data_IF_957163638183
#
_entry.id   IF_957163638183
#
_cell.length_a   1.000
_cell.length_b   1.000
_cell.length_c   1.000
_cell.angle_alpha   90.00
_cell.angle_beta   90.00
_cell.angle_gamma   90.00
#
_symmetry.space_group_name_H-M   'P 1'
#
loop_
_entity.id
_entity.type
_entity.pdbx_description
1 polymer ?
#
# COMPACT_ATOMS: atom_id res chain seq x y z
N UNK A 1 -17.64 -2.41 50.78
CA UNK A 1 -16.05 -1.94 50.14
C UNK A 1 -16.34 -2.47 48.38
N UNK A 2 -16.67 -1.24 47.82
CA UNK A 2 -17.43 -1.00 46.21
C UNK A 2 -16.25 -0.81 45.61
N UNK A 3 -15.43 -2.24 44.81
CA UNK A 3 -14.47 -1.49 44.05
C UNK A 3 -15.03 -1.00 42.76
N UNK A 4 -14.61 0.05 42.28
CA UNK A 4 -14.94 1.11 41.25
C UNK A 4 -13.95 0.94 39.88
N UNK A 5 -14.85 0.43 39.04
CA UNK A 5 -13.40 -0.20 37.94
C UNK A 5 -13.68 1.19 37.13
N UNK A 6 -12.73 2.05 36.75
CA UNK A 6 -12.61 3.27 35.71
C UNK A 6 -12.44 2.29 34.50
N UNK A 7 -13.22 2.35 34.10
CA UNK A 7 -13.17 1.81 32.50
C UNK A 7 -12.75 3.14 31.63
N UNK A 8 -11.28 3.19 31.24
CA UNK A 8 -10.81 4.13 30.40
C UNK A 8 -11.32 3.82 29.30
N UNK A 9 -12.02 4.39 28.48
CA UNK A 9 -11.91 4.50 27.25
C UNK A 9 -11.16 5.04 26.29
N UNK A 10 -9.74 5.10 25.49
CA UNK A 10 -9.17 5.32 24.89
C UNK A 10 -10.06 5.38 24.05
N UNK A 11 -10.18 6.82 23.02
CA UNK A 11 -10.91 6.98 22.25
C UNK A 11 -9.71 6.69 20.81
N UNK A 12 -9.75 6.10 20.14
CA UNK A 12 -9.02 6.06 19.15
C UNK A 12 -9.36 7.41 17.87
N UNK A 13 -8.37 7.70 17.70
CA UNK A 13 -8.15 8.80 17.29
C UNK A 13 -7.85 8.21 15.45
N UNK A 14 -8.93 8.42 14.99
CA UNK A 14 -9.20 7.92 13.35
C UNK A 14 -9.14 9.31 12.47
N UNK A 15 -7.85 9.45 13.67
CA UNK A 15 -6.93 10.41 12.50
C UNK A 15 -6.56 10.08 11.00
N UNK A 16 -7.15 10.17 10.03
CA UNK A 16 -6.92 10.07 8.62
C UNK A 16 -5.98 11.29 8.79
N UNK A 17 -4.35 10.23 8.29
CA UNK A 17 -3.68 10.84 8.10
C UNK A 17 -3.43 10.67 6.55
N UNK A 18 -4.04 12.23 6.13
CA UNK A 18 -3.68 12.48 4.57
C UNK A 18 -2.45 13.59 4.51
N UNK A 19 -1.37 12.26 4.66
CA UNK A 19 0.35 12.92 4.15
C UNK A 19 0.39 13.08 2.87
N UNK A 20 0.14 15.06 3.24
CA UNK A 20 0.18 15.69 1.73
C UNK A 20 1.46 15.49 0.41
N UNK A 21 2.51 14.38 0.92
CA UNK A 21 3.61 14.47 0.07
C UNK A 21 3.98 12.97 -0.28
N UNK A 22 2.69 12.36 -1.52
CA UNK A 22 3.53 11.27 -2.11
C UNK A 22 4.00 10.17 -1.82
N UNK A 23 3.81 9.64 -0.84
CA UNK A 23 4.32 8.20 -0.57
C UNK A 23 3.09 7.25 -0.60
N UNK A 24 3.20 6.91 -1.27
CA UNK A 24 1.89 5.72 -1.56
C UNK A 24 1.95 4.73 0.06
N UNK A 25 1.22 4.95 1.07
CA UNK A 25 1.10 4.30 2.15
C UNK A 25 0.35 3.60 2.30
N UNK A 26 0.16 2.14 3.13
CA UNK A 26 -0.97 1.81 3.05
C UNK A 26 -1.48 1.52 4.70
N UNK A 27 -2.72 2.05 5.47
CA UNK A 27 -3.08 1.77 6.62
C UNK A 27 -3.27 0.58 7.00
N UNK A 28 -2.78 0.07 8.56
CA UNK A 28 -2.86 -0.79 9.27
C UNK A 28 -3.23 -0.40 10.41
N UNK A 29 -4.55 -1.59 10.41
CA UNK A 29 -5.66 -0.96 12.08
C UNK A 29 -5.85 -2.27 12.86
N UNK A 30 -5.54 -2.82 14.21
CA UNK A 30 -5.43 -1.54 14.82
C UNK A 30 -3.27 -1.72 14.20
N UNK A 31 -2.47 -0.44 14.85
CA UNK A 31 -1.14 -0.77 14.59
C UNK A 31 -0.45 -2.03 14.62
N UNK A 32 0.71 -2.35 13.83
CA UNK A 32 1.56 -3.54 14.30
C UNK A 32 2.48 -3.46 15.97
N UNK A 33 2.79 -4.07 16.42
CA UNK A 33 3.25 -4.12 17.92
C UNK A 33 4.59 -4.57 16.91
N UNK A 34 5.76 -3.65 18.10
CA UNK A 34 7.02 -3.53 17.86
C UNK A 34 7.85 -5.05 17.27
N UNK A 35 7.57 -5.74 18.09
CA UNK A 35 7.87 -7.23 17.80
C UNK A 35 7.47 -7.30 16.41
N UNK A 36 6.69 -7.63 15.46
CA UNK A 36 6.12 -7.51 14.54
C UNK A 36 6.55 -6.46 13.57
N UNK A 37 6.27 -5.17 14.03
CA UNK A 37 7.24 -4.38 13.23
C UNK A 37 8.80 -4.59 12.44
N UNK A 38 9.55 -5.45 13.53
CA UNK A 38 10.78 -5.80 13.77
C UNK A 38 11.16 -7.27 12.79
N UNK A 39 9.86 -7.87 12.80
CA UNK A 39 10.08 -9.00 12.10
C UNK A 39 9.62 -8.89 10.40
N UNK A 40 8.66 -8.29 10.47
CA UNK A 40 7.84 -8.02 9.03
C UNK A 40 9.39 -6.92 8.45
N UNK A 41 9.75 -6.54 9.05
CA UNK A 41 11.32 -5.79 8.40
C UNK A 41 12.25 -6.79 7.76
N UNK A 42 12.61 -7.65 8.65
CA UNK A 42 13.64 -8.69 8.28
C UNK A 42 13.17 -9.87 7.02
N UNK A 43 11.83 -9.23 6.42
CA UNK A 43 11.61 -9.98 4.91
C UNK A 43 11.89 -9.09 4.38
N UNK A 44 12.10 -7.53 4.40
CA UNK A 44 12.64 -7.12 3.50
C UNK A 44 14.35 -6.43 3.32
N UNK A 45 14.93 -5.46 2.51
CA UNK A 45 16.20 -4.82 2.65
C UNK A 45 16.01 -3.65 2.99
N UNK A 46 14.86 -3.23 3.31
CA UNK A 46 14.88 -1.27 3.50
C UNK A 46 14.76 -1.13 4.67
N UNK A 47 15.50 0.29 4.81
CA UNK A 47 15.43 0.35 7.05
C UNK A 47 13.96 0.99 6.56
N UNK A 48 13.35 1.07 8.35
CA UNK A 48 12.31 1.04 8.66
C UNK A 48 12.53 2.32 8.41
N UNK A 49 11.18 3.23 8.54
CA UNK A 49 11.40 5.09 8.58
C UNK A 49 10.03 5.31 9.82
N UNK A 50 10.28 6.13 10.36
CA UNK A 50 9.11 7.13 11.41
C UNK A 50 8.27 7.80 10.12
N UNK A 51 7.70 8.38 10.72
CA UNK A 51 6.52 9.46 9.90
C UNK A 51 7.23 10.66 9.27
N UNK A 52 8.37 11.00 10.06
CA UNK A 52 8.93 12.12 9.51
C UNK A 52 10.19 12.13 8.06
N UNK A 53 9.99 10.10 8.05
CA UNK A 53 11.27 9.72 7.21
C UNK A 53 12.47 9.60 7.61
N UNK A 54 12.89 9.72 8.84
CA UNK A 54 14.45 9.15 8.95
C UNK A 54 14.30 7.53 9.35
N UNK A 55 15.33 7.16 8.85
CA UNK A 55 15.46 5.35 9.00
C UNK A 55 15.98 5.68 10.09
N UNK A 56 15.02 4.32 11.08
CA UNK A 56 15.32 3.84 11.90
C UNK A 56 16.17 2.47 11.92
N UNK A 57 17.36 2.14 12.23
CA UNK A 57 18.60 0.92 12.20
C UNK A 57 18.15 -0.07 13.30
N UNK A 58 16.64 -0.76 13.10
CA UNK A 58 15.95 -2.08 13.69
C UNK A 58 16.96 -3.32 13.73
N UNK A 59 16.89 -3.88 14.79
CA UNK A 59 17.57 -4.92 14.84
C UNK A 59 16.87 -6.13 13.94
N UNK A 60 17.90 -6.78 13.11
CA UNK A 60 17.50 -7.37 12.04
C UNK A 60 17.20 -8.83 12.64
N UNK A 61 16.12 -8.76 12.71
CA UNK A 61 15.70 -10.61 12.74
C UNK A 61 15.49 -11.33 11.48
N UNK A 62 16.19 -12.23 11.28
CA UNK A 62 16.03 -12.96 9.94
C UNK A 62 14.80 -14.11 10.04
N UNK A 63 13.85 -13.25 9.02
CA UNK A 63 12.56 -14.01 8.97
C UNK A 63 12.76 -15.16 8.64
N UNK A 64 11.83 -16.50 9.16
CA UNK A 64 11.89 -17.62 8.40
C UNK A 64 11.37 -17.83 7.42
N UNK A 65 11.96 -18.64 6.17
CA UNK A 65 11.35 -19.32 5.16
C UNK A 65 9.69 -19.66 5.45
N UNK A 66 8.87 -19.13 4.72
CA UNK A 66 7.49 -19.49 5.02
C UNK A 66 6.94 -20.68 3.81
N UNK A 67 6.11 -21.53 4.13
CA UNK A 67 5.31 -22.01 3.02
C UNK A 67 4.76 -21.22 2.23
N UNK A 68 4.90 -20.82 0.82
CA UNK A 68 3.92 -19.77 -0.02
C UNK A 68 4.90 -18.84 -0.01
N UNK A 69 5.79 -18.40 0.33
CA UNK A 69 6.35 -17.08 0.69
C UNK A 69 7.01 -16.80 -0.88
N UNK A 70 6.96 -15.29 -1.20
CA UNK A 70 6.80 -15.03 -2.84
C UNK A 70 8.50 -14.89 -3.04
N UNK A 71 9.23 -15.75 -3.77
CA UNK A 71 10.29 -15.13 -4.36
C UNK A 71 10.63 -13.71 -4.26
N UNK A 72 12.41 -13.20 -3.54
CA UNK A 72 12.92 -12.53 -3.37
C UNK A 72 12.88 -11.59 -2.14
N UNK A 73 13.19 -10.81 -2.07
CA UNK A 73 12.99 -9.76 -0.63
C UNK A 73 11.45 -8.88 -0.57
N UNK A 74 10.91 -8.82 0.40
CA UNK A 74 9.75 -8.19 0.29
C UNK A 74 9.94 -6.67 -0.08
N UNK A 75 8.88 -6.10 -0.82
CA UNK A 75 9.21 -4.86 -1.12
C UNK A 75 8.16 -3.84 0.16
N UNK A 76 7.46 -4.72 0.58
CA UNK A 76 6.67 -3.58 1.83
C UNK A 76 7.48 -3.67 3.58
N UNK A 77 7.93 -2.43 3.54
CA UNK A 77 8.13 -1.21 4.82
C UNK A 77 7.05 -1.15 5.89
N UNK A 78 7.13 -1.68 7.11
CA UNK A 78 6.26 -1.17 7.94
C UNK A 78 7.02 -0.05 8.56
N UNK A 79 6.16 1.42 8.68
CA UNK A 79 6.42 2.63 10.07
C UNK A 79 7.10 1.64 11.25
N UNK A 80 8.46 2.69 11.77
CA UNK A 80 8.15 2.81 12.87
C UNK A 80 6.86 2.08 13.83
N UNK A 81 5.96 3.17 13.83
CA UNK A 81 4.94 3.03 14.78
C UNK A 81 4.15 2.02 14.13
N UNK A 82 4.10 1.47 13.28
CA UNK A 82 3.30 0.09 13.19
C UNK A 82 2.07 0.34 12.08
N UNK A 83 1.93 1.62 12.12
CA UNK A 83 0.15 2.24 11.86
C UNK A 83 0.27 2.02 9.96
N UNK A 84 1.88 2.10 9.24
CA UNK A 84 1.31 2.05 7.84
C UNK A 84 2.48 0.96 7.21
N UNK A 85 2.14 0.65 6.12
CA UNK A 85 2.87 -0.13 4.99
C UNK A 85 3.31 0.80 4.30
N UNK A 86 4.75 1.05 3.69
CA UNK A 86 5.16 1.53 2.45
C UNK A 86 5.96 0.61 1.35
N UNK A 87 5.55 1.14 0.25
CA UNK A 87 6.12 0.50 -0.75
C UNK A 87 7.52 0.80 -1.11
N UNK A 88 8.68 0.02 -0.83
CA UNK A 88 10.05 0.29 -1.13
C UNK A 88 10.59 -0.28 -2.61
N UNK A 89 11.61 0.68 -2.56
CA UNK A 89 12.24 0.07 -3.87
C UNK A 89 11.62 0.49 -4.90
N UNK A 90 12.41 -0.16 -6.08
CA UNK A 90 12.04 -0.65 -7.44
C UNK A 90 11.14 -2.12 -7.91
N UNK A 91 10.02 -2.18 -7.79
CA UNK A 91 9.51 -3.83 -7.51
C UNK A 91 8.05 -3.84 -8.55
N UNK A 92 7.85 -4.79 -9.02
CA UNK A 92 6.73 -4.59 -10.45
C UNK A 92 5.89 -4.90 -9.33
N UNK A 93 4.50 -4.55 -10.02
CA UNK A 93 3.22 -4.55 -9.28
C UNK A 93 2.83 -6.18 -8.99
N UNK A 94 3.12 -6.98 -9.98
CA UNK A 94 3.14 -8.41 -9.87
C UNK A 94 3.81 -8.85 -8.57
N UNK A 95 5.10 -8.62 -8.33
CA UNK A 95 6.20 -8.75 -6.94
C UNK A 95 5.09 -8.26 -6.12
N UNK A 96 4.64 -6.70 -6.00
CA UNK A 96 4.28 -6.15 -4.78
C UNK A 96 2.66 -6.60 -4.12
N UNK A 97 1.85 -6.71 -5.40
CA UNK A 97 0.62 -7.59 -4.78
C UNK A 97 0.84 -8.66 -4.46
N UNK A 98 1.92 -9.90 -5.09
CA UNK A 98 1.77 -11.26 -4.70
C UNK A 98 2.44 -11.07 -2.87
N UNK A 99 3.66 -10.17 -2.44
CA UNK A 99 3.88 -9.78 -1.39
C UNK A 99 2.99 -9.51 -0.17
N UNK A 100 2.22 -8.63 -0.86
CA UNK A 100 0.87 -8.30 -0.06
C UNK A 100 -0.10 -8.55 0.34
N UNK A 101 -0.95 -10.24 -0.50
CA UNK A 101 -1.37 -10.96 -0.54
C UNK A 101 -1.38 -12.12 0.55
N UNK A 102 0.02 -12.37 0.08
CA UNK A 102 1.28 -13.38 1.19
C UNK A 102 1.28 -12.94 2.69
N UNK A 103 0.93 -11.76 2.76
CA UNK A 103 1.20 -10.96 4.32
C UNK A 103 -0.41 -10.59 4.93
N UNK A 104 -1.36 -10.43 4.15
CA UNK A 104 -2.56 -10.43 4.59
C UNK A 104 -2.73 -12.24 5.25
N UNK A 105 -2.54 -12.74 3.95
CA UNK A 105 -3.01 -14.42 4.84
C UNK A 105 -2.26 -14.92 5.40
N UNK A 106 -0.76 -14.72 5.63
CA UNK A 106 -0.23 -15.79 6.97
C UNK A 106 0.35 -14.43 7.83
N UNK A 107 0.61 -13.20 8.09
CA UNK A 107 1.11 -12.59 8.96
C UNK A 107 0.17 -11.67 9.51
N UNK A 108 -0.68 -10.96 8.79
CA UNK A 108 -1.56 -9.55 9.23
C UNK A 108 -2.92 -10.46 9.77
N UNK A 109 -3.59 -11.46 9.42
CA UNK A 109 -4.42 -12.38 9.32
C UNK A 109 -5.66 -11.56 9.92
N UNK A 110 -6.40 -11.97 11.00
CA UNK A 110 -7.71 -11.42 11.41
C UNK A 110 -7.22 -10.15 12.41
N UNK A 111 -6.10 -10.13 12.78
CA UNK A 111 -5.56 -9.40 14.04
C UNK A 111 -5.65 -7.85 13.57
N UNK A 112 -5.39 -7.21 12.39
CA UNK A 112 -5.05 -6.41 11.55
C UNK A 112 -5.97 -5.79 10.39
N UNK A 113 -6.42 -5.24 10.01
CA UNK A 113 -6.90 -4.45 8.52
C UNK A 113 -6.23 -3.86 8.24
N UNK A 114 -5.84 -3.93 6.66
CA UNK A 114 -5.08 -3.43 5.67
C UNK A 114 -6.31 -2.79 4.83
N UNK A 115 -6.30 -1.05 4.78
CA UNK A 115 -6.59 -0.78 3.61
C UNK A 115 -5.82 0.77 3.01
N UNK A 116 -6.07 1.15 1.86
CA UNK A 116 -5.57 2.29 0.94
C UNK A 116 -5.14 1.47 -0.39
N UNK A 117 -4.20 2.70 -0.84
CA UNK A 117 -4.32 2.69 -2.46
C UNK A 117 -2.75 3.22 -2.92
N UNK A 118 -1.85 2.34 -3.65
CA UNK A 118 -0.31 2.32 -3.42
C UNK A 118 -0.35 2.31 -5.06
N UNK A 119 0.34 3.26 -5.46
CA UNK A 119 0.90 3.89 -6.58
C UNK A 119 1.91 2.44 -7.19
N UNK A 120 2.42 1.11 -7.22
CA UNK A 120 3.46 0.65 -8.13
C UNK A 120 4.19 1.30 -9.12
N UNK A 121 5.44 2.16 -9.04
CA UNK A 121 6.11 2.14 -10.77
C UNK A 121 6.16 0.77 -11.29
N UNK A 122 5.52 1.00 -12.86
CA UNK A 122 5.88 -0.12 -13.73
C UNK A 122 6.79 0.75 -14.45
N UNK A 123 7.44 -0.58 -15.53
CA UNK A 123 8.60 -0.30 -16.46
C UNK A 123 8.09 0.61 -17.60
N UNK A 124 8.91 1.82 -17.76
CA UNK A 124 8.82 2.69 -18.80
C UNK A 124 7.82 4.05 -18.14
N UNK A 125 7.09 4.13 -18.64
CA UNK A 125 5.64 5.44 -18.54
C UNK A 125 4.25 4.13 -18.10
N UNK A 126 4.29 3.03 -17.88
CA UNK A 126 3.03 2.67 -16.96
C UNK A 126 2.92 2.61 -15.57
N UNK A 127 2.09 3.41 -15.23
CA UNK A 127 2.03 3.38 -13.73
C UNK A 127 0.54 1.87 -13.74
N UNK A 128 0.88 1.23 -12.13
CA UNK A 128 -0.29 0.28 -11.63
C UNK A 128 -0.76 0.88 -10.55
N UNK A 129 -1.79 0.20 -9.76
CA UNK A 129 -2.33 0.84 -8.54
C UNK A 129 -2.60 -0.42 -7.83
N UNK A 130 -1.82 -0.31 -7.07
CA UNK A 130 -3.05 -1.45 -5.73
C UNK A 130 -3.98 -1.03 -4.47
N UNK A 131 -5.08 -1.72 -4.91
CA UNK A 131 -6.35 -0.85 -3.67
C UNK A 131 -6.32 -2.50 -2.80
N UNK A 132 -6.28 -1.71 -1.27
CA UNK A 132 -6.94 -3.17 -0.75
C UNK A 132 -7.84 -3.02 0.51
N UNK A 133 -8.73 -3.54 0.50
CA UNK A 133 -9.64 -3.45 1.20
C UNK A 133 -10.28 -5.11 1.83
N UNK A 134 -9.41 -4.52 3.31
CA UNK A 134 -9.54 -5.95 4.03
C UNK A 134 -8.30 -7.36 3.72
N UNK A 135 -9.25 -8.56 3.65
CA UNK A 135 -7.97 -9.43 2.90
C UNK A 135 -7.86 -9.44 1.18
N UNK A 136 -8.75 -8.38 0.49
CA UNK A 136 -8.64 -8.43 -0.86
C UNK A 136 -7.63 -7.26 -1.52
N UNK A 137 -6.46 -7.91 -2.09
CA UNK A 137 -6.22 -7.04 -3.21
C UNK A 137 -6.13 -7.04 -4.60
N UNK A 138 -6.60 -5.93 -5.11
CA UNK A 138 -7.11 -5.58 -6.25
C UNK A 138 -5.87 -4.78 -6.95
N UNK A 139 -5.67 -5.11 -8.40
CA UNK A 139 -4.70 -4.36 -9.29
C UNK A 139 -5.00 -4.13 -10.15
N UNK A 140 -4.76 -2.30 -10.87
CA UNK A 140 -5.49 -1.63 -11.71
C UNK A 140 -3.98 -1.22 -12.28
N UNK A 141 -4.56 -1.00 -13.43
CA UNK A 141 -3.42 -0.30 -14.87
C UNK A 141 -3.85 1.51 -14.59
N UNK A 142 -2.99 2.25 -14.38
CA UNK A 142 -3.39 3.90 -14.44
C UNK A 142 -2.58 4.16 -15.93
N UNK A 143 -3.08 3.82 -17.00
CA UNK A 143 -3.25 4.43 -18.30
C UNK A 143 -2.23 6.11 -18.48
N UNK A 144 -1.30 6.19 -18.24
CA UNK A 144 -0.47 7.66 -18.39
C UNK A 144 -1.33 8.27 -19.22
N UNK A 145 -2.30 8.79 -19.00
CA UNK A 145 -3.30 9.99 -20.14
C UNK A 145 -2.78 9.42 -21.46
N UNK A 146 -3.65 9.73 -22.41
CA UNK A 146 -4.17 10.03 -23.44
C UNK A 146 -3.58 10.85 -23.46
N UNK A 147 -2.13 11.70 -24.57
CA UNK A 147 -1.50 12.31 -24.80
C UNK A 147 -2.28 13.08 -25.92
N UNK A 148 -1.88 14.16 -25.79
CA UNK A 148 -2.22 15.42 -26.26
C UNK A 148 -2.58 15.51 -27.76
N UNK A 149 -2.61 14.76 -28.29
CA UNK A 149 -2.74 13.92 -29.63
C UNK A 149 -4.42 13.14 -30.04
N UNK A 150 -5.36 13.35 -29.21
CA UNK A 150 -6.44 12.04 -29.41
C UNK A 150 -7.20 13.77 -30.23
N UNK A 151 -7.54 14.79 -30.81
CA UNK A 151 -8.07 15.87 -31.09
C UNK A 151 -7.55 16.06 -32.48
N UNK A 152 -8.73 15.61 -33.18
CA UNK A 152 -9.25 16.31 -34.63
C UNK A 152 -10.41 15.10 -34.85
N UNK A 153 -11.54 15.21 -34.32
CA UNK A 153 -12.65 14.86 -35.13
C UNK A 153 -12.61 15.70 -36.34
N UNK A 154 -11.90 15.33 -37.38
CA UNK A 154 -12.02 15.76 -39.01
C UNK A 154 -13.66 16.22 -39.17
N UNK A 155 -13.89 17.66 -39.50
CA UNK A 155 -15.31 17.91 -39.52
C UNK A 155 -15.59 17.67 -40.79
N UNK A 156 -16.64 16.81 -41.13
CA UNK A 156 -17.09 16.97 -42.57
C UNK A 156 -18.86 16.64 -42.36
N UNK A 157 -19.44 17.91 -41.73
CA UNK A 157 -20.65 18.16 -42.10
C UNK A 157 -21.10 18.06 -43.51
N UNK A 158 -21.55 17.02 -44.06
CA UNK A 158 -22.19 16.74 -45.07
C UNK A 158 -23.58 17.40 -45.02
N UNK A 159 -23.87 18.53 -45.33
CA UNK A 159 -24.91 19.29 -45.50
C UNK A 159 -25.74 18.50 -46.74
N UNK A 160 -26.37 17.46 -46.30
CA UNK A 160 -27.22 16.97 -47.39
C UNK A 160 -28.45 17.86 -47.96
N UNK A 161 -28.25 17.77 -48.92
CA UNK A 161 -28.87 19.31 -49.91
C UNK A 161 -30.41 18.23 -50.46
N UNK A 162 -31.41 18.62 -49.59
CA UNK A 162 -32.51 18.21 -50.25
C UNK A 162 -32.74 19.46 -51.05
N UNK A 163 -33.05 18.37 -52.36
CA UNK A 163 -33.57 19.57 -53.53
C UNK A 163 -34.49 18.53 -54.60
N UNK A 164 -35.69 18.63 -54.36
CA UNK A 164 -36.74 17.93 -54.89
C UNK A 164 -38.11 17.84 -54.19
#
# INVERSE_FOLDING_TARGET
>A
MATDTSGTTSATSDGIHHDGAGRARLRVTPPLPPDDVVFLAGFGRHPVHDHAGEGLALPSRTARIWPGQPPGPCPWVPCADGCCLHLAGRTGVVAAGGWLRFLLAEFLERSHVVSGTVEVPGHGRARAVLIVEGPEVFEGEIDARPGPGAGRPGGGCEEESWSG
#
